data_IF_217905090485
#
_entry.id   IF_217905090485
#
_cell.length_a   1.000
_cell.length_b   1.000
_cell.length_c   1.000
_cell.angle_alpha   90.00
_cell.angle_beta   90.00
_cell.angle_gamma   90.00
#
_symmetry.space_group_name_H-M   'P 1'
#
loop_
_entity.id
_entity.type
_entity.pdbx_description
1 polymer ?
#
# COMPACT_ATOMS: atom_id res chain seq x y z
N UNK A 1 2.51 -19.37 -5.58
CA UNK A 1 2.09 -17.82 -5.29
C UNK A 1 3.61 -17.95 -4.96
N UNK A 2 4.14 -16.36 -5.57
CA UNK A 2 5.40 -16.12 -5.60
C UNK A 2 5.92 -15.29 -4.45
N UNK A 3 4.90 -15.04 -3.40
CA UNK A 3 5.71 -14.31 -2.32
C UNK A 3 6.02 -15.30 -1.20
N UNK A 4 7.14 -15.59 -1.17
CA UNK A 4 8.10 -16.33 -0.50
C UNK A 4 8.40 -15.39 0.84
N UNK A 5 8.55 -15.40 1.93
CA UNK A 5 9.58 -14.61 3.18
C UNK A 5 10.72 -14.61 2.87
N UNK A 6 11.72 -15.76 1.76
CA UNK A 6 13.13 -15.40 1.57
C UNK A 6 13.21 -14.39 0.45
N UNK A 7 12.60 -13.66 -0.33
CA UNK A 7 12.59 -12.44 -0.63
C UNK A 7 13.05 -11.35 0.06
N UNK A 8 12.54 -11.11 1.44
CA UNK A 8 12.29 -10.10 1.87
C UNK A 8 14.01 -10.23 2.88
N UNK A 9 14.02 -11.79 3.35
CA UNK A 9 15.17 -11.95 4.18
C UNK A 9 16.78 -11.81 3.34
N UNK A 10 16.47 -12.41 1.86
CA UNK A 10 17.63 -11.49 0.91
C UNK A 10 17.97 -10.24 0.97
N UNK A 11 17.14 -9.58 0.76
CA UNK A 11 17.08 -7.96 0.60
C UNK A 11 17.53 -7.69 2.03
N UNK A 12 18.00 -8.15 2.97
CA UNK A 12 18.00 -7.17 4.10
C UNK A 12 16.88 -6.86 5.47
N UNK A 13 15.28 -7.54 4.93
CA UNK A 13 14.41 -6.96 5.72
C UNK A 13 14.21 -8.29 6.51
N UNK A 14 13.11 -7.59 7.82
CA UNK A 14 12.58 -8.20 8.42
C UNK A 14 11.47 -9.14 7.38
N UNK A 15 11.17 -10.52 7.94
CA UNK A 15 10.33 -11.20 7.65
C UNK A 15 8.84 -10.97 6.95
N UNK A 16 8.68 -10.25 5.87
CA UNK A 16 7.35 -9.88 5.22
C UNK A 16 6.28 -10.64 4.94
N UNK A 17 5.31 -10.37 5.26
CA UNK A 17 4.28 -11.31 5.22
C UNK A 17 3.22 -10.53 3.57
N UNK A 18 2.78 -11.34 2.78
CA UNK A 18 2.17 -10.71 1.77
C UNK A 18 0.97 -9.39 1.88
N UNK A 19 0.54 -9.15 2.68
CA UNK A 19 0.18 -8.08 2.92
C UNK A 19 1.19 -6.64 3.19
N UNK A 20 1.79 -6.88 3.94
CA UNK A 20 2.80 -5.72 3.32
C UNK A 20 3.26 -5.63 2.71
N UNK A 21 3.61 -6.08 1.74
CA UNK A 21 3.72 -5.65 -0.11
C UNK A 21 2.77 -4.90 -0.34
N UNK A 22 1.69 -5.26 -0.34
CA UNK A 22 0.39 -5.12 -1.01
C UNK A 22 0.20 -3.53 -0.23
N UNK A 23 0.88 -3.05 1.30
CA UNK A 23 0.71 -2.03 1.87
C UNK A 23 1.73 -1.02 0.97
N UNK A 24 3.38 -1.52 1.18
CA UNK A 24 4.13 -1.06 0.58
C UNK A 24 3.72 -0.40 -0.83
N UNK A 25 3.05 -1.13 -1.93
CA UNK A 25 2.53 -0.80 -2.68
C UNK A 25 1.15 0.21 -3.24
N UNK A 26 0.82 0.32 -1.81
CA UNK A 26 -0.76 0.98 -1.76
C UNK A 26 0.13 2.77 -1.41
N UNK A 27 1.00 2.50 -0.07
CA UNK A 27 1.44 3.64 0.26
C UNK A 27 2.23 4.74 -0.84
N UNK A 28 3.18 4.14 -1.98
CA UNK A 28 3.62 4.14 -3.26
C UNK A 28 2.71 4.83 -4.04
N UNK A 29 2.03 4.17 -4.28
CA UNK A 29 0.72 4.77 -5.37
C UNK A 29 0.38 6.10 -4.96
N UNK A 30 -0.30 6.42 -3.48
CA UNK A 30 -0.88 7.51 -2.60
C UNK A 30 0.26 8.09 -3.08
N UNK A 31 1.35 8.05 -2.83
CA UNK A 31 2.81 9.20 -2.48
C UNK A 31 2.81 9.88 -4.02
N UNK A 32 2.90 9.28 -4.85
CA UNK A 32 2.97 9.33 -5.98
C UNK A 32 1.70 10.48 -6.95
N UNK A 33 0.53 10.62 -6.08
CA UNK A 33 -0.36 11.64 -6.18
C UNK A 33 -1.39 10.79 -7.12
N UNK A 34 -1.79 9.49 -6.81
CA UNK A 34 -2.91 9.15 -7.42
C UNK A 34 -3.94 9.01 -6.30
N UNK A 35 -5.47 9.37 -6.88
CA UNK A 35 -6.25 9.25 -5.59
C UNK A 35 -6.78 8.12 -5.04
N UNK A 36 -7.06 7.98 -4.02
CA UNK A 36 -7.51 6.53 -3.08
C UNK A 36 -8.21 5.44 -4.27
N UNK A 37 -9.60 6.16 -5.22
CA UNK A 37 -10.12 5.28 -5.92
C UNK A 37 -9.28 4.53 -6.64
N UNK A 38 -8.40 4.89 -7.16
CA UNK A 38 -7.74 4.44 -8.29
C UNK A 38 -6.53 3.19 -7.83
N UNK A 39 -5.73 3.63 -6.69
CA UNK A 39 -5.26 2.79 -6.16
C UNK A 39 -6.09 1.10 -5.63
N UNK A 40 -7.31 1.80 -4.91
CA UNK A 40 -8.19 0.70 -4.79
C UNK A 40 -8.60 0.11 -5.99
N UNK A 41 -8.89 0.16 -7.13
CA UNK A 41 -8.99 -0.46 -8.22
C UNK A 41 -7.56 -0.76 -8.71
N UNK A 42 -6.70 -0.35 -8.20
CA UNK A 42 -5.29 -1.03 -8.93
C UNK A 42 -4.96 -2.13 -8.14
N UNK A 43 -5.64 -2.37 -6.76
CA UNK A 43 -5.32 -2.90 -5.85
C UNK A 43 -6.21 -4.34 -5.61
N UNK A 44 -7.41 -4.25 -6.45
CA UNK A 44 -8.53 -5.07 -6.37
C UNK A 44 -9.04 -5.16 -4.80
N UNK A 45 -9.28 -3.75 -4.19
CA UNK A 45 -9.92 -3.85 -3.12
C UNK A 45 -10.97 -2.74 -2.61
N UNK A 46 -11.86 -3.01 -1.60
CA UNK A 46 -12.81 -2.49 -1.40
C UNK A 46 -12.33 -0.66 -1.25
N UNK A 47 -12.68 0.21 -1.74
CA UNK A 47 -12.80 1.54 -1.30
C UNK A 47 -12.58 1.53 0.14
N UNK A 48 -13.97 1.97 0.64
CA UNK A 48 -14.12 1.95 2.15
C UNK A 48 -13.02 1.26 2.82
N UNK A 49 -12.25 0.14 2.38
CA UNK A 49 -10.98 -0.30 3.29
C UNK A 49 -9.90 0.91 2.76
N UNK A 50 -9.41 0.92 1.71
CA UNK A 50 -8.37 1.85 1.76
C UNK A 50 -8.50 3.29 2.08
N UNK A 51 -9.65 4.03 2.10
CA UNK A 51 -9.85 5.36 2.37
C UNK A 51 -9.56 5.09 3.90
N UNK A 52 -10.35 4.38 4.83
CA UNK A 52 -10.06 4.27 6.33
C UNK A 52 -8.76 4.10 6.88
N UNK A 53 -7.95 2.76 5.75
CA UNK A 53 -6.37 2.84 6.63
C UNK A 53 -5.46 3.52 5.86
N UNK A 54 -6.03 4.94 4.46
CA UNK A 54 -4.65 5.42 4.38
C UNK A 54 -5.38 7.13 4.22
N UNK A 55 -6.44 7.63 5.30
CA UNK A 55 -7.23 8.76 5.54
C UNK A 55 -5.75 9.95 5.95
N UNK A 56 -4.91 9.29 6.54
CA UNK A 56 -4.51 9.81 7.17
C UNK A 56 -3.07 10.63 5.80
N UNK A 57 -2.89 10.00 4.99
CA UNK A 57 -2.30 10.48 3.79
C UNK A 57 -2.74 11.20 3.13
N UNK A 58 -4.25 10.98 3.14
CA UNK A 58 -4.82 12.16 2.05
C UNK A 58 -5.04 13.28 2.86
N UNK A 59 -5.25 13.05 3.98
CA UNK A 59 -5.55 14.49 4.60
C UNK A 59 -3.94 15.72 4.66
N UNK A 60 -3.37 14.67 4.79
CA UNK A 60 -1.61 15.35 4.64
C UNK A 60 -1.73 16.11 3.27
N UNK A 61 -2.15 15.44 2.34
CA UNK A 61 -2.13 16.28 1.04
C UNK A 61 -3.10 17.31 0.86
N UNK A 62 -4.46 17.12 2.02
CA UNK A 62 -5.31 18.71 1.61
C UNK A 62 -4.72 19.64 2.68
N UNK A 63 -3.46 19.50 3.12
CA UNK A 63 -2.66 20.88 3.94
C UNK A 63 -1.76 21.43 3.02
N UNK A 64 -1.15 20.84 2.40
CA UNK A 64 -0.29 21.14 1.56
C UNK A 64 -0.81 22.22 -0.10
#
# INVERSE_FOLDING_TARGET
GLNSPFISIRAGYAPLCPLTLRHSRAVWLLDSGLQVHRVASLLGCSYEVLEKHYAQIEAARLVE
#
